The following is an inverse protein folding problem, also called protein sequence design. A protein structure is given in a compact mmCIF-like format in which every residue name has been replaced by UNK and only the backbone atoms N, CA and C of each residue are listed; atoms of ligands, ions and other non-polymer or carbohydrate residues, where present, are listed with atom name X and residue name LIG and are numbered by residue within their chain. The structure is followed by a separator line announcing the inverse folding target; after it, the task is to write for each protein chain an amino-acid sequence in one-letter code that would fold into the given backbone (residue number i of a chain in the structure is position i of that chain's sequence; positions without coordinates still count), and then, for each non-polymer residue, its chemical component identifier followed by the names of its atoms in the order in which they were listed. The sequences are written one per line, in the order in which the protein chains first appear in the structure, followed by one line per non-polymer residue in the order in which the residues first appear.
data_IF_078766547519
#
_entry.id   IF_078766547519
#
_cell.length_a   1.000
_cell.length_b   1.000
_cell.length_c   1.000
_cell.angle_alpha   90.00
_cell.angle_beta   90.00
_cell.angle_gamma   90.00
#
_symmetry.space_group_name_H-M   'P 1'
#
loop_
_entity.id
_entity.type
_entity.pdbx_description
1 polymer ?
2 polymer ?
3 non-polymer ?
4 non-polymer ?
5 water ?
#
# COMPACT_ATOMS: atom_id res chain seq x y z
N UNK A 1 -5.55 12.98 -21.14
CA UNK A 1 -5.19 13.24 -19.73
C UNK A 1 -5.00 14.72 -19.49
N UNK A 2 -5.60 15.23 -18.40
CA UNK A 2 -5.54 16.65 -18.09
C UNK A 2 -4.11 17.12 -17.86
N UNK A 3 -3.19 16.23 -17.53
CA UNK A 3 -1.79 16.60 -17.34
C UNK A 3 -0.93 16.40 -18.58
N UNK A 4 -1.54 16.02 -19.71
CA UNK A 4 -0.79 15.70 -20.90
C UNK A 4 0.03 16.86 -21.45
N UNK A 5 -0.39 18.09 -21.20
CA UNK A 5 0.32 19.25 -21.70
C UNK A 5 1.41 19.76 -20.77
N UNK A 6 1.55 19.19 -19.57
CA UNK A 6 2.55 19.67 -18.63
C UNK A 6 3.82 18.81 -18.71
N UNK A 7 4.97 19.49 -18.67
CA UNK A 7 6.26 18.80 -18.67
C UNK A 7 6.36 17.81 -17.53
N UNK A 8 7.02 16.69 -17.80
CA UNK A 8 7.29 15.70 -16.75
C UNK A 8 7.93 16.33 -15.52
N UNK A 9 8.98 17.14 -15.73
CA UNK A 9 9.69 17.70 -14.59
C UNK A 9 8.80 18.65 -13.80
N UNK A 10 7.92 19.36 -14.50
CA UNK A 10 7.00 20.29 -13.83
C UNK A 10 5.97 19.53 -13.00
N UNK A 11 5.50 18.39 -13.49
CA UNK A 11 4.59 17.55 -12.74
C UNK A 11 5.25 17.06 -11.46
N UNK A 12 6.51 16.62 -11.54
CA UNK A 12 7.23 16.16 -10.36
C UNK A 12 7.41 17.30 -9.37
N UNK A 13 7.80 18.48 -9.87
CA UNK A 13 7.99 19.64 -9.01
C UNK A 13 6.69 20.00 -8.31
N UNK A 14 5.58 19.98 -9.05
CA UNK A 14 4.29 20.31 -8.43
C UNK A 14 3.81 19.22 -7.48
N UNK A 15 4.12 17.96 -7.75
CA UNK A 15 3.82 16.91 -6.77
C UNK A 15 4.49 17.18 -5.44
N UNK A 16 5.75 17.64 -5.48
CA UNK A 16 6.46 17.95 -4.24
C UNK A 16 5.84 19.15 -3.53
N UNK A 17 5.42 20.17 -4.29
CA UNK A 17 4.71 21.31 -3.70
C UNK A 17 3.40 20.86 -3.08
N UNK A 18 2.65 20.03 -3.81
CA UNK A 18 1.38 19.55 -3.29
C UNK A 18 1.57 18.78 -1.99
N UNK A 19 2.62 17.97 -1.90
CA UNK A 19 2.92 17.27 -0.65
C UNK A 19 3.14 18.27 0.48
N UNK A 20 3.95 19.30 0.23
CA UNK A 20 4.20 20.31 1.28
C UNK A 20 2.91 20.99 1.71
N UNK A 21 1.99 21.19 0.78
CA UNK A 21 0.72 21.84 1.07
C UNK A 21 -0.34 20.87 1.56
N UNK A 22 0.00 19.59 1.71
CA UNK A 22 -0.94 18.56 2.14
C UNK A 22 -2.15 18.48 1.19
N UNK A 23 -1.89 18.65 -0.10
CA UNK A 23 -2.88 18.57 -1.16
C UNK A 23 -2.67 17.24 -1.89
N UNK A 24 -3.11 16.16 -1.25
CA UNK A 24 -2.74 14.83 -1.72
C UNK A 24 -3.48 14.41 -2.97
N UNK A 25 -4.71 14.87 -3.17
CA UNK A 25 -5.39 14.58 -4.44
C UNK A 25 -4.66 15.22 -5.60
N UNK A 26 -4.25 16.49 -5.44
CA UNK A 26 -3.43 17.13 -6.46
C UNK A 26 -2.14 16.36 -6.66
N UNK A 27 -1.47 15.99 -5.56
CA UNK A 27 -0.22 15.27 -5.66
C UNK A 27 -0.36 14.00 -6.48
N UNK A 28 -1.45 13.26 -6.23
CA UNK A 28 -1.69 12.01 -6.95
C UNK A 28 -1.95 12.29 -8.42
N UNK A 29 -2.73 13.32 -8.73
CA UNK A 29 -2.99 13.66 -10.13
C UNK A 29 -1.71 14.06 -10.85
N UNK A 30 -0.83 14.82 -10.19
CA UNK A 30 0.44 15.17 -10.82
C UNK A 30 1.27 13.94 -11.08
N UNK A 31 1.34 13.02 -10.11
CA UNK A 31 2.16 11.82 -10.27
C UNK A 31 1.57 10.88 -11.31
N UNK A 32 0.25 10.77 -11.39
CA UNK A 32 -0.37 10.03 -12.48
C UNK A 32 0.05 10.59 -13.83
N UNK A 33 0.00 11.92 -13.95
CA UNK A 33 0.48 12.55 -15.17
C UNK A 33 1.92 12.23 -15.48
N UNK A 34 2.77 12.24 -14.47
CA UNK A 34 4.18 11.90 -14.67
C UNK A 34 4.33 10.46 -15.14
N UNK A 35 3.62 9.52 -14.51
CA UNK A 35 3.68 8.13 -14.95
C UNK A 35 3.27 8.02 -16.41
N UNK A 36 2.20 8.72 -16.79
CA UNK A 36 1.68 8.61 -18.13
C UNK A 36 2.59 9.18 -19.19
N UNK A 37 3.66 9.89 -18.82
CA UNK A 37 4.67 10.27 -19.80
C UNK A 37 5.38 9.07 -20.40
N UNK A 38 5.33 7.91 -19.74
CA UNK A 38 5.84 6.69 -20.31
C UNK A 38 7.25 6.33 -19.91
N UNK A 39 7.98 7.21 -19.25
CA UNK A 39 9.32 6.88 -18.77
C UNK A 39 9.23 6.20 -17.42
N UNK A 40 10.23 5.38 -17.13
CA UNK A 40 10.34 4.76 -15.83
C UNK A 40 10.49 5.84 -14.75
N UNK A 41 10.20 5.47 -13.50
CA UNK A 41 10.28 6.37 -12.36
C UNK A 41 11.52 6.07 -11.54
N UNK A 42 12.19 7.12 -11.10
CA UNK A 42 13.28 6.98 -10.16
C UNK A 42 12.75 6.57 -8.79
N UNK A 43 13.68 6.23 -7.89
CA UNK A 43 13.29 5.88 -6.54
C UNK A 43 12.48 7.00 -5.88
N UNK A 44 12.97 8.24 -5.97
CA UNK A 44 12.26 9.35 -5.36
C UNK A 44 10.86 9.50 -5.97
N UNK A 45 10.76 9.34 -7.28
CA UNK A 45 9.48 9.49 -7.96
C UNK A 45 8.52 8.38 -7.58
N UNK A 46 9.02 7.14 -7.45
CA UNK A 46 8.17 6.06 -6.98
C UNK A 46 7.61 6.38 -5.60
N UNK A 47 8.44 6.94 -4.73
CA UNK A 47 7.94 7.24 -3.40
C UNK A 47 6.92 8.37 -3.42
N UNK A 48 7.08 9.35 -4.31
CA UNK A 48 6.05 10.39 -4.43
C UNK A 48 4.73 9.79 -4.88
N UNK A 49 4.79 8.88 -5.86
CA UNK A 49 3.58 8.21 -6.33
C UNK A 49 2.88 7.48 -5.19
N UNK A 50 3.66 6.71 -4.42
CA UNK A 50 3.09 5.93 -3.35
C UNK A 50 2.51 6.81 -2.24
N UNK A 51 3.26 7.83 -1.81
CA UNK A 51 2.78 8.70 -0.75
C UNK A 51 1.47 9.37 -1.16
N UNK A 52 1.41 9.84 -2.40
CA UNK A 52 0.23 10.55 -2.85
C UNK A 52 -1.01 9.67 -2.77
N UNK A 53 -0.96 8.49 -3.41
CA UNK A 53 -2.14 7.63 -3.42
C UNK A 53 -2.42 7.01 -2.06
N UNK A 54 -1.39 6.77 -1.25
CA UNK A 54 -1.65 6.20 0.07
C UNK A 54 -2.38 7.21 0.96
N UNK A 55 -2.12 8.49 0.80
CA UNK A 55 -2.86 9.50 1.53
C UNK A 55 -4.30 9.62 1.01
N UNK A 56 -4.48 9.61 -0.32
CA UNK A 56 -5.84 9.69 -0.87
C UNK A 56 -6.67 8.49 -0.41
N UNK A 57 -6.17 7.27 -0.66
CA UNK A 57 -6.97 6.11 -0.31
C UNK A 57 -7.13 5.99 1.19
N UNK A 58 -6.16 6.47 1.95
CA UNK A 58 -6.28 6.40 3.41
C UNK A 58 -7.45 7.21 3.92
N UNK A 59 -7.66 8.40 3.38
CA UNK A 59 -8.82 9.18 3.76
C UNK A 59 -10.11 8.49 3.38
N UNK A 60 -10.14 7.86 2.21
CA UNK A 60 -11.32 7.13 1.78
C UNK A 60 -11.59 5.91 2.67
N UNK A 61 -10.54 5.17 3.01
CA UNK A 61 -10.71 4.00 3.87
C UNK A 61 -11.24 4.40 5.24
N UNK A 62 -10.70 5.47 5.82
CA UNK A 62 -11.17 5.91 7.12
C UNK A 62 -12.64 6.31 7.06
N UNK A 63 -13.02 7.02 6.01
CA UNK A 63 -14.41 7.44 5.85
C UNK A 63 -15.31 6.22 5.66
N UNK A 64 -14.89 5.30 4.81
CA UNK A 64 -15.66 4.08 4.59
C UNK A 64 -15.88 3.32 5.89
N UNK A 65 -14.85 3.22 6.74
CA UNK A 65 -15.03 2.49 7.98
C UNK A 65 -16.03 3.18 8.91
N UNK A 66 -16.01 4.52 8.97
CA UNK A 66 -17.01 5.23 9.76
C UNK A 66 -18.41 4.90 9.26
N UNK A 67 -18.61 4.99 7.94
CA UNK A 67 -19.94 4.79 7.38
C UNK A 67 -20.39 3.34 7.51
N UNK A 68 -19.47 2.40 7.30
CA UNK A 68 -19.81 0.98 7.44
C UNK A 68 -20.22 0.67 8.88
N UNK A 69 -19.54 1.28 9.85
CA UNK A 69 -19.90 1.04 11.25
C UNK A 69 -21.29 1.57 11.55
N UNK A 70 -21.63 2.75 11.03
CA UNK A 70 -22.98 3.28 11.21
C UNK A 70 -23.99 2.37 10.55
N UNK A 71 -23.68 1.89 9.35
CA UNK A 71 -24.59 1.03 8.62
C UNK A 71 -24.82 -0.28 9.37
N UNK A 72 -23.75 -0.87 9.90
CA UNK A 72 -23.90 -2.11 10.66
C UNK A 72 -24.74 -1.89 11.90
N UNK A 73 -24.55 -0.78 12.60
CA UNK A 73 -25.38 -0.48 13.77
C UNK A 73 -26.85 -0.35 13.38
N UNK A 74 -27.12 0.24 12.21
CA UNK A 74 -28.50 0.41 11.78
C UNK A 74 -29.20 -0.92 11.50
N UNK A 75 -28.44 -1.99 11.29
CA UNK A 75 -29.01 -3.30 10.99
C UNK A 75 -29.12 -4.20 12.21
N UNK A 76 -28.83 -3.68 13.41
CA UNK A 76 -28.94 -4.46 14.63
C UNK A 76 -30.39 -4.54 15.10
N UNK A 78 -33.32 -3.67 17.21
CA UNK A 78 -33.87 -2.60 18.01
C UNK A 78 -33.55 -1.21 17.45
N UNK A 79 -32.78 -1.19 16.37
CA UNK A 79 -32.40 0.07 15.74
C UNK A 79 -33.53 0.58 14.86
N UNK A 80 -33.73 1.90 14.89
CA UNK A 80 -34.81 2.52 14.15
C UNK A 80 -34.46 2.61 12.66
N UNK A 81 -35.44 2.32 11.81
CA UNK A 81 -35.24 2.43 10.38
C UNK A 81 -35.07 3.89 10.00
N UNK A 82 -34.05 4.17 9.17
CA UNK A 82 -33.76 5.53 8.76
C UNK A 82 -33.70 5.69 7.24
N UNK A 83 -34.04 4.65 6.48
CA UNK A 83 -34.08 4.76 5.05
C UNK A 83 -32.77 4.34 4.40
N UNK A 84 -32.67 4.59 3.10
CA UNK A 84 -31.52 4.11 2.32
C UNK A 84 -30.28 4.98 2.40
N UNK A 85 -30.31 6.08 3.13
CA UNK A 85 -29.26 7.10 2.99
C UNK A 85 -27.89 6.60 3.44
N UNK A 86 -27.82 5.89 4.57
CA UNK A 86 -26.51 5.42 5.05
C UNK A 86 -25.89 4.48 4.03
N UNK A 87 -26.66 3.48 3.56
CA UNK A 87 -26.16 2.58 2.54
C UNK A 87 -25.74 3.34 1.29
N UNK A 88 -26.57 4.27 0.84
CA UNK A 88 -26.24 5.02 -0.37
C UNK A 88 -24.91 5.75 -0.22
N UNK A 89 -24.72 6.44 0.90
CA UNK A 89 -23.53 7.24 1.06
C UNK A 89 -22.30 6.35 1.28
N UNK A 90 -22.44 5.25 2.02
CA UNK A 90 -21.36 4.28 2.11
C UNK A 90 -20.99 3.76 0.72
N UNK A 91 -21.98 3.44 -0.11
CA UNK A 91 -21.73 2.98 -1.47
C UNK A 91 -21.03 4.04 -2.30
N UNK A 92 -21.38 5.32 -2.10
CA UNK A 92 -20.73 6.40 -2.84
C UNK A 92 -19.25 6.45 -2.51
N UNK A 93 -18.92 6.46 -1.21
CA UNK A 93 -17.53 6.49 -0.80
C UNK A 93 -16.81 5.24 -1.28
N UNK A 94 -17.48 4.09 -1.18
CA UNK A 94 -16.88 2.82 -1.61
C UNK A 94 -16.54 2.86 -3.08
N UNK A 95 -17.46 3.37 -3.91
CA UNK A 95 -17.21 3.43 -5.35
C UNK A 95 -16.03 4.34 -5.66
N UNK A 96 -15.93 5.47 -4.95
CA UNK A 96 -14.80 6.36 -5.18
C UNK A 96 -13.49 5.71 -4.76
N UNK A 97 -13.51 5.00 -3.63
CA UNK A 97 -12.33 4.26 -3.17
C UNK A 97 -11.92 3.21 -4.21
N UNK A 98 -12.88 2.44 -4.70
CA UNK A 98 -12.57 1.45 -5.71
C UNK A 98 -12.00 2.11 -6.96
N UNK A 99 -12.52 3.29 -7.29
CA UNK A 99 -12.01 3.99 -8.47
C UNK A 99 -10.56 4.37 -8.32
N UNK A 100 -10.16 4.83 -7.14
CA UNK A 100 -8.76 5.16 -6.89
C UNK A 100 -7.90 3.91 -6.96
N UNK A 101 -8.37 2.82 -6.36
CA UNK A 101 -7.60 1.58 -6.44
C UNK A 101 -7.45 1.12 -7.89
N UNK A 102 -8.53 1.20 -8.67
CA UNK A 102 -8.45 0.82 -10.07
C UNK A 102 -7.49 1.72 -10.84
N UNK A 103 -7.46 3.00 -10.49
CA UNK A 103 -6.53 3.92 -11.15
C UNK A 103 -5.09 3.52 -10.89
N UNK A 104 -4.77 3.24 -9.63
CA UNK A 104 -3.41 2.84 -9.29
C UNK A 104 -3.06 1.53 -9.97
N UNK A 105 -3.95 0.54 -9.88
CA UNK A 105 -3.70 -0.75 -10.53
C UNK A 105 -3.51 -0.58 -12.03
N UNK A 106 -4.27 0.34 -12.63
CA UNK A 106 -4.11 0.59 -14.05
C UNK A 106 -2.75 1.17 -14.40
N UNK A 107 -2.23 2.07 -13.56
CA UNK A 107 -0.89 2.59 -13.81
C UNK A 107 0.16 1.49 -13.68
N UNK A 108 -0.02 0.60 -12.70
CA UNK A 108 0.92 -0.49 -12.52
C UNK A 108 0.90 -1.44 -13.71
N UNK A 109 -0.29 -1.69 -14.26
CA UNK A 109 -0.42 -2.62 -15.39
C UNK A 109 -0.07 -1.96 -16.72
N UNK A 110 -0.11 -0.64 -16.80
CA UNK A 110 0.12 0.06 -18.06
C UNK A 110 1.00 1.29 -17.81
N UNK A 111 2.32 1.13 -17.64
CA UNK A 111 3.08 -0.10 -17.87
C UNK A 111 4.21 -0.21 -16.86
N UNK A 112 3.98 0.24 -15.62
CA UNK A 112 5.08 0.35 -14.68
C UNK A 112 5.72 -1.00 -14.38
N UNK A 113 4.91 -2.02 -14.10
CA UNK A 113 5.48 -3.31 -13.70
C UNK A 113 6.28 -3.93 -14.83
N UNK A 114 5.73 -3.94 -16.03
CA UNK A 114 6.40 -4.67 -17.11
C UNK A 114 7.74 -4.05 -17.47
N UNK A 115 7.94 -2.75 -17.24
CA UNK A 115 9.22 -2.14 -17.55
C UNK A 115 10.19 -2.14 -16.37
N UNK A 116 9.75 -2.60 -15.19
CA UNK A 116 10.57 -2.60 -13.99
C UNK A 116 11.41 -3.87 -13.91
N UNK A 117 12.72 -3.73 -14.09
CA UNK A 117 13.62 -4.88 -14.11
C UNK A 117 14.51 -4.97 -12.89
N UNK A 118 14.83 -3.83 -12.27
CA UNK A 118 15.63 -3.88 -11.08
C UNK A 118 14.78 -4.31 -9.90
N UNK A 119 15.40 -5.01 -8.97
CA UNK A 119 14.64 -5.55 -7.84
C UNK A 119 13.92 -4.47 -7.07
N UNK A 120 14.59 -3.32 -6.86
CA UNK A 120 14.01 -2.26 -6.03
C UNK A 120 12.73 -1.72 -6.66
N UNK A 121 12.72 -1.56 -7.97
CA UNK A 121 11.52 -1.05 -8.61
C UNK A 121 10.44 -2.13 -8.73
N UNK A 122 10.82 -3.33 -9.16
CA UNK A 122 9.83 -4.38 -9.35
C UNK A 122 9.16 -4.75 -8.04
N UNK A 123 9.93 -4.92 -6.98
CA UNK A 123 9.34 -5.25 -5.68
C UNK A 123 8.43 -4.12 -5.21
N UNK A 124 8.89 -2.87 -5.39
CA UNK A 124 8.08 -1.73 -4.99
C UNK A 124 6.71 -1.76 -5.66
N UNK A 125 6.69 -1.99 -6.98
CA UNK A 125 5.43 -1.94 -7.71
C UNK A 125 4.55 -3.13 -7.41
N UNK A 126 5.15 -4.32 -7.25
CA UNK A 126 4.35 -5.49 -6.92
C UNK A 126 3.76 -5.37 -5.51
N UNK A 127 4.52 -4.80 -4.57
CA UNK A 127 3.96 -4.50 -3.26
C UNK A 127 2.77 -3.56 -3.39
N UNK A 128 2.91 -2.50 -4.19
CA UNK A 128 1.79 -1.59 -4.40
C UNK A 128 0.59 -2.33 -4.97
N UNK A 129 0.83 -3.22 -5.94
CA UNK A 129 -0.28 -3.98 -6.51
C UNK A 129 -0.98 -4.80 -5.42
N UNK A 130 -0.21 -5.44 -4.55
CA UNK A 130 -0.81 -6.16 -3.43
C UNK A 130 -1.62 -5.24 -2.52
N UNK A 131 -1.05 -4.08 -2.20
CA UNK A 131 -1.72 -3.14 -1.31
C UNK A 131 -3.07 -2.71 -1.87
N UNK A 132 -3.11 -2.34 -3.16
CA UNK A 132 -4.36 -1.79 -3.69
C UNK A 132 -5.40 -2.89 -3.92
N UNK A 133 -4.98 -4.13 -4.23
CA UNK A 133 -5.94 -5.22 -4.18
C UNK A 133 -6.40 -5.47 -2.75
N UNK A 134 -5.51 -5.31 -1.76
CA UNK A 134 -5.91 -5.45 -0.37
C UNK A 134 -6.98 -4.41 0.01
N UNK A 135 -6.80 -3.16 -0.43
CA UNK A 135 -7.82 -2.16 -0.13
C UNK A 135 -9.14 -2.49 -0.82
N UNK A 136 -9.09 -3.03 -2.04
CA UNK A 136 -10.31 -3.53 -2.67
C UNK A 136 -10.92 -4.65 -1.85
N UNK A 137 -10.08 -5.53 -1.31
CA UNK A 137 -10.59 -6.65 -0.53
C UNK A 137 -11.27 -6.20 0.74
N UNK A 138 -10.80 -5.10 1.35
CA UNK A 138 -11.40 -4.62 2.58
C UNK A 138 -12.88 -4.29 2.41
N UNK A 139 -13.29 -3.92 1.20
CA UNK A 139 -14.67 -3.50 0.95
C UNK A 139 -15.44 -4.51 0.12
N UNK A 140 -14.81 -5.58 -0.32
CA UNK A 140 -15.45 -6.55 -1.21
C UNK A 140 -16.37 -7.45 -0.40
N UNK A 141 -17.54 -7.72 -0.97
CA UNK A 141 -18.49 -8.64 -0.35
C UNK A 141 -19.12 -9.61 -1.34
N UNK A 142 -18.83 -9.50 -2.63
CA UNK A 142 -19.55 -10.25 -3.64
C UNK A 142 -18.78 -11.46 -4.15
N UNK A 143 -19.17 -11.91 -5.34
CA UNK A 143 -18.66 -13.16 -5.89
C UNK A 143 -17.22 -13.06 -6.36
N UNK A 144 -16.64 -11.86 -6.40
CA UNK A 144 -15.25 -11.69 -6.80
C UNK A 144 -14.31 -11.48 -5.63
N UNK A 145 -14.82 -11.49 -4.39
CA UNK A 145 -13.95 -11.24 -3.25
C UNK A 145 -12.80 -12.23 -3.20
N UNK A 146 -13.07 -13.51 -3.46
CA UNK A 146 -12.01 -14.50 -3.45
C UNK A 146 -10.95 -14.19 -4.50
N UNK A 147 -11.37 -13.81 -5.71
CA UNK A 147 -10.39 -13.49 -6.73
C UNK A 147 -9.61 -12.22 -6.40
N UNK A 148 -10.26 -11.24 -5.77
CA UNK A 148 -9.54 -10.03 -5.35
C UNK A 148 -8.49 -10.39 -4.31
N UNK A 149 -8.87 -11.18 -3.32
CA UNK A 149 -7.92 -11.63 -2.30
C UNK A 149 -6.77 -12.39 -2.95
N UNK A 150 -7.07 -13.27 -3.89
CA UNK A 150 -6.02 -14.04 -4.55
C UNK A 150 -5.09 -13.13 -5.33
N UNK A 151 -5.63 -12.08 -5.96
CA UNK A 151 -4.80 -11.14 -6.70
C UNK A 151 -3.82 -10.42 -5.77
N UNK A 152 -4.30 -9.99 -4.60
CA UNK A 152 -3.39 -9.39 -3.63
C UNK A 152 -2.32 -10.38 -3.21
N UNK A 153 -2.73 -11.59 -2.87
CA UNK A 153 -1.79 -12.61 -2.43
C UNK A 153 -0.73 -12.86 -3.49
N UNK A 154 -1.14 -13.01 -4.75
CA UNK A 154 -0.21 -13.33 -5.82
C UNK A 154 0.81 -12.23 -6.03
N UNK A 155 0.37 -10.97 -5.98
CA UNK A 155 1.29 -9.86 -6.14
C UNK A 155 2.28 -9.79 -4.99
N UNK A 156 1.77 -9.89 -3.76
CA UNK A 156 2.66 -9.91 -2.60
C UNK A 156 3.65 -11.06 -2.69
N UNK A 157 3.19 -12.24 -3.11
CA UNK A 157 4.06 -13.41 -3.13
C UNK A 157 5.18 -13.24 -4.14
N UNK A 158 4.86 -12.71 -5.34
CA UNK A 158 5.92 -12.47 -6.31
C UNK A 158 6.91 -11.46 -5.79
N UNK A 159 6.42 -10.41 -5.14
CA UNK A 159 7.31 -9.40 -4.56
C UNK A 159 8.19 -10.02 -3.49
N UNK A 160 7.62 -10.91 -2.66
CA UNK A 160 8.40 -11.58 -1.63
C UNK A 160 9.49 -12.44 -2.23
N UNK A 161 9.15 -13.19 -3.28
CA UNK A 161 10.13 -14.10 -3.87
C UNK A 161 11.32 -13.32 -4.40
N UNK A 162 11.05 -12.21 -5.10
CA UNK A 162 12.13 -11.38 -5.64
C UNK A 162 12.94 -10.78 -4.49
N UNK A 163 12.24 -10.25 -3.48
CA UNK A 163 12.95 -9.54 -2.42
C UNK A 163 13.86 -10.47 -1.64
N UNK A 164 13.45 -11.72 -1.43
CA UNK A 164 14.29 -12.65 -0.71
C UNK A 164 15.52 -13.04 -1.52
N UNK A 165 15.39 -13.09 -2.84
CA UNK A 165 16.50 -13.46 -3.72
C UNK A 165 17.47 -12.29 -3.91
N UNK A 166 16.96 -11.07 -3.98
CA UNK A 166 17.74 -9.95 -4.49
C UNK A 166 18.05 -8.83 -3.50
N UNK A 167 17.46 -8.82 -2.31
CA UNK A 167 17.62 -7.72 -1.37
C UNK A 167 18.07 -8.26 -0.01
N UNK A 168 18.84 -7.48 0.75
CA UNK A 168 19.20 -7.92 2.09
C UNK A 168 17.99 -7.87 3.01
N UNK A 169 18.01 -8.63 4.11
CA UNK A 169 16.83 -8.69 4.98
C UNK A 169 16.50 -7.38 5.67
N UNK A 170 17.41 -6.40 5.69
CA UNK A 170 17.14 -5.08 6.26
C UNK A 170 16.65 -4.07 5.24
N UNK A 171 16.59 -4.42 3.96
CA UNK A 171 16.19 -3.45 2.96
C UNK A 171 14.82 -2.89 3.30
N UNK A 172 14.65 -1.56 3.37
CA UNK A 172 13.35 -1.02 3.81
C UNK A 172 12.17 -1.41 2.92
N UNK A 173 12.37 -1.56 1.62
CA UNK A 173 11.28 -2.02 0.74
C UNK A 173 10.87 -3.44 1.11
N UNK A 174 11.86 -4.32 1.26
CA UNK A 174 11.58 -5.68 1.67
C UNK A 174 10.85 -5.71 3.01
N UNK A 175 11.28 -4.88 3.97
CA UNK A 175 10.64 -4.86 5.28
C UNK A 175 9.21 -4.37 5.20
N UNK A 176 8.96 -3.29 4.44
CA UNK A 176 7.59 -2.79 4.33
C UNK A 176 6.67 -3.75 3.60
N UNK A 177 7.20 -4.46 2.61
CA UNK A 177 6.45 -5.52 1.94
C UNK A 177 6.05 -6.61 2.93
N UNK A 178 7.02 -7.08 3.72
CA UNK A 178 6.71 -8.14 4.67
C UNK A 178 5.70 -7.68 5.70
N UNK A 179 5.85 -6.44 6.18
CA UNK A 179 4.88 -5.87 7.11
C UNK A 179 3.48 -5.90 6.51
N UNK A 180 3.34 -5.41 5.28
CA UNK A 180 2.01 -5.33 4.68
C UNK A 180 1.45 -6.71 4.35
N UNK A 181 2.30 -7.62 3.87
CA UNK A 181 1.83 -8.97 3.58
C UNK A 181 1.38 -9.66 4.88
N UNK A 182 2.09 -9.39 5.99
CA UNK A 182 1.68 -9.97 7.27
C UNK A 182 0.30 -9.47 7.68
N UNK A 183 0.02 -8.18 7.46
CA UNK A 183 -1.30 -7.64 7.77
C UNK A 183 -2.34 -8.25 6.83
N UNK A 184 -2.02 -8.41 5.55
CA UNK A 184 -2.88 -9.14 4.64
C UNK A 184 -3.25 -10.50 5.21
N UNK A 185 -2.25 -11.27 5.66
CA UNK A 185 -2.55 -12.58 6.23
C UNK A 185 -3.48 -12.46 7.43
N UNK A 186 -3.22 -11.49 8.31
CA UNK A 186 -3.97 -11.41 9.56
C UNK A 186 -5.42 -10.97 9.31
N UNK A 187 -5.62 -9.90 8.53
CA UNK A 187 -6.89 -9.19 8.41
C UNK A 187 -7.72 -9.66 7.22
N UNK A 188 -7.08 -10.11 6.15
CA UNK A 188 -7.74 -10.37 4.88
C UNK A 188 -7.89 -11.86 4.62
N UNK A 189 -6.81 -12.61 4.80
CA UNK A 189 -6.80 -14.04 4.52
C UNK A 189 -7.20 -14.88 5.72
N UNK A 190 -7.50 -14.28 6.85
CA UNK A 190 -7.91 -15.03 8.04
C UNK A 190 -6.85 -16.05 8.43
N UNK A 191 -5.59 -15.64 8.39
CA UNK A 191 -4.43 -16.49 8.66
C UNK A 191 -3.53 -15.82 9.70
N UNK A 192 -4.02 -15.65 10.93
CA UNK A 192 -3.21 -14.96 11.93
C UNK A 192 -1.89 -15.66 12.23
N UNK A 193 -1.85 -16.99 12.21
CA UNK A 193 -0.59 -17.66 12.47
C UNK A 193 0.44 -17.37 11.39
N UNK A 194 0.01 -17.35 10.12
CA UNK A 194 0.92 -16.98 9.05
C UNK A 194 1.41 -15.55 9.21
N UNK A 195 0.52 -14.66 9.61
CA UNK A 195 0.89 -13.27 9.85
C UNK A 195 1.97 -13.17 10.92
N UNK A 196 1.76 -13.86 12.03
CA UNK A 196 2.71 -13.81 13.14
C UNK A 196 4.04 -14.41 12.72
N UNK A 197 4.02 -15.56 12.06
CA UNK A 197 5.26 -16.19 11.64
C UNK A 197 6.05 -15.29 10.70
N UNK A 198 5.36 -14.69 9.72
CA UNK A 198 6.05 -13.82 8.79
C UNK A 198 6.65 -12.61 9.50
N UNK A 199 5.89 -11.99 10.39
CA UNK A 199 6.41 -10.81 11.07
C UNK A 199 7.61 -11.16 11.96
N UNK A 200 7.53 -12.30 12.67
CA UNK A 200 8.61 -12.73 13.54
C UNK A 200 9.88 -13.02 12.74
N UNK A 201 9.75 -13.84 11.70
CA UNK A 201 10.92 -14.20 10.90
C UNK A 201 11.54 -12.97 10.24
N UNK A 202 10.69 -12.09 9.73
CA UNK A 202 11.20 -10.88 9.10
C UNK A 202 11.97 -10.04 10.11
N UNK A 203 11.41 -9.86 11.31
CA UNK A 203 12.07 -9.06 12.33
C UNK A 203 13.41 -9.67 12.72
N UNK A 204 13.42 -10.98 12.96
CA UNK A 204 14.63 -11.62 13.44
C UNK A 204 15.73 -11.63 12.38
N UNK A 205 15.38 -11.83 11.11
CA UNK A 205 16.40 -11.83 10.07
C UNK A 205 16.94 -10.43 9.83
N UNK A 206 16.11 -9.41 9.98
CA UNK A 206 16.60 -8.04 9.91
C UNK A 206 17.53 -7.74 11.08
N UNK A 207 17.13 -8.11 12.29
CA UNK A 207 17.97 -7.88 13.46
C UNK A 207 19.38 -8.38 13.22
N UNK A 208 19.51 -9.58 12.68
CA UNK A 208 20.80 -10.23 12.47
C UNK A 208 21.65 -9.55 11.41
N UNK A 209 21.07 -8.67 10.58
CA UNK A 209 21.77 -8.01 9.49
C UNK A 209 22.05 -6.53 9.80
N UNK A 210 21.55 -6.02 10.93
CA UNK A 210 21.73 -4.60 11.25
C UNK A 210 23.21 -4.23 11.35
N UNK A 211 24.06 -5.17 11.78
CA UNK A 211 25.47 -4.89 12.00
C UNK A 211 26.18 -4.47 10.72
N UNK A 212 25.59 -4.73 9.55
CA UNK A 212 26.22 -4.40 8.27
C UNK A 212 25.95 -2.97 7.84
N UNK A 213 25.11 -2.23 8.56
CA UNK A 213 24.53 -0.99 8.08
C UNK A 213 25.22 0.22 8.67
N UNK A 214 25.20 1.30 7.89
CA UNK A 214 25.54 2.63 8.38
C UNK A 214 24.49 3.11 9.38
N UNK A 215 24.82 4.20 10.09
CA UNK A 215 23.88 4.77 11.04
C UNK A 215 22.56 5.15 10.36
N UNK A 216 22.62 5.77 9.19
CA UNK A 216 21.40 6.20 8.53
C UNK A 216 20.56 5.02 8.05
N UNK A 217 21.20 3.99 7.48
CA UNK A 217 20.46 2.82 7.06
C UNK A 217 19.86 2.09 8.26
N UNK A 218 20.62 2.02 9.34
CA UNK A 218 20.12 1.43 10.59
C UNK A 218 18.84 2.12 11.03
N UNK A 219 18.80 3.45 10.97
CA UNK A 219 17.59 4.17 11.35
C UNK A 219 16.42 3.80 10.45
N UNK A 220 16.66 3.77 9.13
CA UNK A 220 15.60 3.42 8.19
C UNK A 220 15.02 2.05 8.48
N UNK A 221 15.90 1.07 8.71
CA UNK A 221 15.45 -0.30 8.88
C UNK A 221 14.76 -0.49 10.22
N UNK A 222 15.32 0.06 11.29
CA UNK A 222 14.73 -0.16 12.61
C UNK A 222 13.37 0.51 12.72
N UNK A 223 13.13 1.60 11.99
CA UNK A 223 11.80 2.21 12.02
C UNK A 223 10.73 1.20 11.58
N UNK A 224 11.00 0.48 10.50
CA UNK A 224 10.02 -0.48 10.01
C UNK A 224 9.98 -1.70 10.90
N UNK A 225 11.13 -2.12 11.42
CA UNK A 225 11.13 -3.23 12.36
C UNK A 225 10.22 -2.94 13.55
N UNK A 226 10.19 -1.69 14.01
CA UNK A 226 9.34 -1.35 15.14
C UNK A 226 7.87 -1.55 14.79
N UNK A 227 7.50 -1.30 13.53
CA UNK A 227 6.12 -1.54 13.12
C UNK A 227 5.78 -3.02 13.15
N UNK A 228 6.71 -3.88 12.72
CA UNK A 228 6.51 -5.31 12.87
C UNK A 228 6.30 -5.68 14.33
N UNK A 229 7.13 -5.12 15.21
CA UNK A 229 7.01 -5.38 16.65
C UNK A 229 5.67 -4.90 17.19
N UNK A 230 5.25 -3.70 16.76
CA UNK A 230 3.96 -3.17 17.20
C UNK A 230 2.84 -4.15 16.89
N UNK A 231 2.84 -4.69 15.67
CA UNK A 231 1.80 -5.65 15.30
C UNK A 231 1.93 -6.94 16.11
N UNK A 232 3.15 -7.46 16.23
CA UNK A 232 3.33 -8.68 17.03
C UNK A 232 2.83 -8.50 18.45
N UNK A 233 3.04 -7.31 19.03
CA UNK A 233 2.55 -7.06 20.38
C UNK A 233 1.03 -7.10 20.45
N UNK A 234 0.36 -6.62 19.40
CA UNK A 234 -1.11 -6.66 19.38
C UNK A 234 -1.62 -8.07 19.10
N UNK A 235 -0.84 -8.89 18.39
CA UNK A 235 -1.29 -10.19 17.93
C UNK A 235 -0.94 -11.32 18.88
N UNK A 236 -0.04 -11.10 19.83
CA UNK A 236 0.42 -12.16 20.72
C UNK A 236 0.41 -11.69 22.17
N UNK B 1 -12.62 0.57 13.65
CA UNK B 1 -11.86 -0.67 13.60
C UNK B 1 -10.42 -0.46 14.03
N UNK B 2 -9.88 -1.42 14.78
CA UNK B 2 -8.47 -1.42 15.13
C UNK B 2 -7.66 -1.72 13.87
N UNK B 3 -6.86 -0.76 13.43
CA UNK B 3 -6.01 -0.91 12.25
C UNK B 3 -4.59 -1.25 12.68
N UNK B 4 -4.05 -2.32 12.10
CA UNK B 4 -2.67 -2.69 12.39
C UNK B 4 -1.72 -1.83 11.56
N UNK B 5 -0.45 -1.84 11.96
CA UNK B 5 0.54 -1.01 11.30
C UNK B 5 0.85 -1.54 9.91
N UNK B 6 0.76 -0.68 8.90
CA UNK B 6 1.26 -0.99 7.57
C UNK B 6 2.19 0.13 7.14
N UNK B 7 2.91 -0.11 6.06
CA UNK B 7 3.97 0.76 5.64
C UNK B 7 3.48 2.14 5.22
N UNK B 8 4.30 3.16 5.48
CA UNK B 8 4.08 4.47 4.92
C UNK B 8 3.03 5.29 5.65
N UNK B 9 2.57 6.36 5.00
CA UNK B 9 1.62 7.28 5.66
C UNK B 9 0.46 6.59 6.35
N UNK B 10 0.37 6.75 7.67
CA UNK B 10 -0.80 6.32 8.44
C UNK B 10 -1.91 7.33 8.21
N UNK B 11 -2.44 7.31 6.99
CA UNK B 11 -3.34 8.35 6.50
C UNK B 11 -4.80 8.02 6.74
N UNK B 12 -5.12 6.85 7.27
CA UNK B 12 -6.50 6.49 7.59
C UNK B 12 -6.66 6.38 9.11
X LIG C 1 8.87 17.11 -22.39
X LIG D 1 20.73 -6.79 -4.35
#
# INVERSE_FOLDING_TARGET
GAMGSMERASLIQKAKLAEQAERYEDMAAFMKGAVEKGEELSCEERNLLSVAYKNVVGGQRAAWRVLSSIEQKSNEEGSEEKGPEVREYREKVETELQGVCDTVLGLLDSHLIKEAGDAESRVFYLKMKGDYYRYLAEVATGDDKKRIIDSARSAYQEAMDISKKEMPPTNPIRLGLALNFSVFHYEIANSPEEAISLAKTTFDEAMADLHTLSEDSYKDSTLIMQLLRDNLTLWT
KLMFKTEGPDSD
CA CA
MG MG
#
